data_IF_274308498887
#
_entry.id   IF_274308498887
#
_cell.length_a   1.000
_cell.length_b   1.000
_cell.length_c   1.000
_cell.angle_alpha   90.00
_cell.angle_beta   90.00
_cell.angle_gamma   90.00
#
_symmetry.space_group_name_H-M   'P 1'
#
loop_
_entity.id
_entity.type
_entity.pdbx_description
1 polymer ?
#
# COMPACT_ATOMS: atom_id res chain seq x y z
N UNK A 1 -48.28 7.91 -38.49
CA UNK A 1 -47.87 8.81 -36.95
C UNK A 1 -47.55 8.27 -35.85
N UNK A 2 -48.66 7.23 -35.41
CA UNK A 2 -48.56 6.26 -34.44
C UNK A 2 -47.44 5.67 -34.06
N UNK A 3 -47.14 4.49 -35.16
CA UNK A 3 -45.64 3.91 -34.85
C UNK A 3 -44.23 4.63 -35.19
N UNK A 4 -44.21 5.86 -35.11
CA UNK A 4 -43.04 6.94 -35.06
C UNK A 4 -43.21 6.89 -33.84
N UNK A 5 -44.09 6.87 -32.99
CA UNK A 5 -43.89 7.99 -31.52
C UNK A 5 -43.45 6.65 -30.74
N UNK A 6 -44.47 5.55 -31.22
CA UNK A 6 -44.03 4.20 -30.45
C UNK A 6 -42.25 3.66 -30.54
N UNK A 7 -41.72 3.89 -31.33
CA UNK A 7 -40.16 4.15 -31.40
C UNK A 7 -39.34 4.75 -30.48
N UNK A 8 -39.54 5.87 -30.44
CA UNK A 8 -39.31 7.26 -30.27
C UNK A 8 -39.11 6.54 -28.59
N UNK A 9 -40.26 6.14 -28.30
CA UNK A 9 -40.67 5.73 -26.52
C UNK A 9 -39.63 4.99 -25.88
N UNK A 10 -39.82 3.82 -27.13
CA UNK A 10 -38.99 2.63 -26.79
C UNK A 10 -37.31 2.91 -26.77
N UNK A 11 -36.87 3.63 -27.47
CA UNK A 11 -35.65 4.05 -27.90
C UNK A 11 -35.09 4.76 -26.80
N UNK A 12 -36.31 5.35 -26.43
CA UNK A 12 -35.80 6.35 -24.99
C UNK A 12 -36.08 5.77 -23.73
N UNK A 13 -36.80 4.52 -23.66
CA UNK A 13 -37.19 3.72 -22.24
C UNK A 13 -35.31 2.72 -22.47
N UNK A 14 -35.07 2.44 -23.55
CA UNK A 14 -33.74 1.85 -23.86
C UNK A 14 -33.07 2.43 -23.20
N UNK A 15 -32.65 3.70 -23.82
CA UNK A 15 -31.61 4.55 -23.26
C UNK A 15 -31.67 5.10 -22.24
N UNK A 16 -32.92 5.47 -21.43
CA UNK A 16 -32.52 5.35 -19.63
C UNK A 16 -32.54 4.24 -18.98
N UNK A 17 -33.16 3.28 -19.69
CA UNK A 17 -32.42 1.57 -18.95
C UNK A 17 -30.85 1.31 -18.52
N UNK A 18 -30.16 1.51 -19.92
CA UNK A 18 -28.82 1.47 -20.14
C UNK A 18 -28.00 2.26 -19.52
N UNK A 19 -28.63 3.72 -19.35
CA UNK A 19 -27.69 4.90 -18.66
C UNK A 19 -28.40 4.35 -17.06
N UNK A 20 -29.24 4.35 -16.55
CA UNK A 20 -29.26 3.67 -14.99
C UNK A 20 -28.20 2.85 -15.25
N UNK A 21 -28.15 1.54 -15.89
CA UNK A 21 -27.37 0.28 -15.78
C UNK A 21 -25.96 0.91 -15.46
N UNK A 22 -25.51 2.07 -16.43
CA UNK A 22 -23.95 2.18 -16.84
C UNK A 22 -24.09 3.21 -15.69
N UNK A 23 -24.69 4.09 -14.85
CA UNK A 23 -24.19 4.63 -13.47
C UNK A 23 -24.03 3.55 -12.60
N UNK A 24 -25.22 2.93 -12.63
CA UNK A 24 -24.57 1.81 -10.97
C UNK A 24 -23.27 0.98 -11.09
N UNK A 25 -23.22 0.69 -12.71
CA UNK A 25 -21.91 -0.17 -12.74
C UNK A 25 -20.87 1.22 -12.36
N UNK A 26 -20.71 2.22 -12.92
CA UNK A 26 -19.97 3.14 -12.57
C UNK A 26 -19.55 3.76 -11.25
N UNK A 27 -20.56 3.58 -10.14
CA UNK A 27 -20.45 3.68 -8.75
C UNK A 27 -20.05 2.81 -7.97
N UNK A 28 -20.36 1.31 -8.51
CA UNK A 28 -19.63 0.26 -8.07
C UNK A 28 -18.12 0.26 -8.05
N UNK A 29 -17.62 0.60 -8.81
CA UNK A 29 -16.13 0.58 -9.80
C UNK A 29 -15.66 1.70 -8.93
N UNK A 30 -16.21 2.65 -8.54
CA UNK A 30 -15.63 3.44 -7.72
C UNK A 30 -15.07 3.56 -6.61
N UNK A 31 -16.36 3.01 -5.60
CA UNK A 31 -16.39 2.73 -4.49
C UNK A 31 -15.61 1.37 -3.86
N UNK A 32 -15.54 0.50 -5.25
CA UNK A 32 -14.79 -1.10 -5.09
C UNK A 32 -13.36 -0.07 -5.22
N UNK A 33 -12.45 0.73 -6.16
CA UNK A 33 -11.10 1.26 -5.82
C UNK A 33 -11.20 2.11 -4.75
N UNK A 34 -12.40 2.65 -4.20
CA UNK A 34 -11.81 3.48 -3.21
C UNK A 34 -11.40 3.00 -1.94
N UNK A 35 -12.33 1.62 -1.83
CA UNK A 35 -11.82 0.68 -0.60
C UNK A 35 -10.36 0.29 -1.04
N UNK A 36 -10.11 -0.34 -2.22
CA UNK A 36 -8.55 -0.82 -2.67
C UNK A 36 -7.82 0.30 -2.10
N UNK A 37 -7.82 1.42 -2.76
CA UNK A 37 -6.90 2.35 -1.93
C UNK A 37 -6.84 2.54 -0.82
N UNK A 38 -7.78 2.76 0.22
CA UNK A 38 -7.91 2.65 1.24
C UNK A 38 -7.20 1.51 2.02
N UNK A 39 -7.07 0.40 1.62
CA UNK A 39 -6.25 -1.21 2.02
C UNK A 39 -4.65 -0.74 1.98
N UNK A 40 -4.74 -0.22 0.50
CA UNK A 40 -3.62 -0.02 -0.20
C UNK A 40 -2.31 0.95 0.73
N UNK A 41 -2.88 2.20 1.28
CA UNK A 41 -2.45 3.21 2.15
C UNK A 41 -2.46 2.33 3.81
N UNK A 42 -3.61 1.82 4.35
CA UNK A 42 -3.41 1.28 5.51
C UNK A 42 -2.23 -0.08 5.02
N UNK A 43 -2.11 -0.84 4.55
CA UNK A 43 -0.97 -1.83 4.50
C UNK A 43 0.25 -0.97 4.47
N UNK A 44 1.04 -0.12 3.89
CA UNK A 44 1.70 1.11 4.11
C UNK A 44 2.16 1.02 5.24
N UNK A 45 1.21 1.93 5.97
CA UNK A 45 0.70 2.67 6.90
C UNK A 45 1.63 1.30 8.63
N UNK A 46 0.63 0.21 8.15
CA UNK A 46 1.21 -1.07 8.38
C UNK A 46 2.53 -1.41 8.51
N UNK A 47 2.94 -1.75 7.19
CA UNK A 47 4.30 -1.83 7.09
C UNK A 47 5.79 -0.71 6.91
N UNK A 48 5.27 0.36 7.19
CA UNK A 48 5.99 1.69 8.20
C UNK A 48 6.22 1.24 9.53
N UNK A 49 4.71 0.74 10.61
CA UNK A 49 4.82 0.84 11.74
C UNK A 49 5.36 -0.49 12.43
N UNK A 50 5.46 -1.68 11.39
CA UNK A 50 6.42 -2.68 11.52
C UNK A 50 7.81 -2.63 11.39
N UNK A 51 8.52 -1.78 10.71
CA UNK A 51 9.78 -1.17 10.39
C UNK A 51 9.77 -0.31 11.54
N UNK A 52 8.83 0.16 12.36
CA UNK A 52 9.30 1.09 13.52
C UNK A 52 9.47 0.26 14.69
N UNK A 53 8.90 -0.53 15.01
CA UNK A 53 8.70 -1.97 16.00
C UNK A 53 10.15 -2.77 16.06
N UNK A 54 10.47 -3.22 14.69
CA UNK A 54 11.76 -3.81 14.32
C UNK A 54 12.63 -3.13 14.61
N UNK A 55 13.16 -1.57 14.96
CA UNK A 55 14.13 -0.84 15.08
C UNK A 55 14.53 -0.83 16.95
N UNK A 56 13.72 -0.47 17.79
CA UNK A 56 13.99 -0.99 18.72
C UNK A 56 14.46 -2.53 19.41
N UNK A 57 13.59 -3.78 18.92
CA UNK A 57 13.89 -4.76 19.23
C UNK A 57 15.02 -5.22 18.53
N UNK A 58 15.79 -4.48 17.21
CA UNK A 58 16.92 -4.49 16.92
C UNK A 58 18.32 -4.28 17.96
N UNK A 59 17.68 -3.02 18.42
CA UNK A 59 18.55 -2.28 19.54
C UNK A 59 19.05 -2.97 20.71
N UNK A 60 17.78 -3.88 21.40
CA UNK A 60 17.75 -4.51 22.56
C UNK A 60 18.40 -5.73 22.54
N UNK A 61 18.19 -6.45 21.23
CA UNK A 61 18.95 -7.89 20.77
C UNK A 61 20.57 -7.47 20.64
N UNK A 62 20.85 -6.30 20.34
CA UNK A 62 22.55 -5.93 20.22
C UNK A 62 22.82 -5.54 21.49
N UNK A 63 22.38 -5.22 22.67
CA UNK A 63 22.80 -4.41 23.84
C UNK A 63 22.48 -5.95 24.16
N UNK A 64 21.66 -6.99 24.42
CA UNK A 64 21.80 -8.21 25.18
C UNK A 64 22.97 -9.01 24.62
N UNK A 65 23.30 -8.96 23.23
CA UNK A 65 24.84 -9.31 22.71
C UNK A 65 25.79 -8.96 23.15
N UNK A 66 25.84 -7.94 23.52
CA UNK A 66 27.14 -6.82 23.88
C UNK A 66 27.24 -7.23 25.31
N UNK A 67 26.34 -7.53 26.25
CA UNK A 67 26.55 -8.04 27.65
C UNK A 67 26.97 -9.15 27.69
N UNK A 68 26.40 -10.34 27.14
CA UNK A 68 26.89 -11.29 26.94
C UNK A 68 28.73 -12.00 27.04
N UNK A 69 28.58 -11.11 26.06
CA UNK A 69 30.16 -11.03 25.05
C UNK A 69 31.03 -10.68 26.50
N UNK A 70 30.60 -10.11 27.18
CA UNK A 70 31.33 -9.10 28.99
C UNK A 70 31.36 -9.41 29.54
N UNK A 71 30.88 -10.87 29.77
CA UNK A 71 30.11 -11.61 31.36
C UNK A 71 30.87 -13.09 31.13
N UNK A 72 31.24 -13.39 31.96
CA UNK A 72 31.80 -14.78 32.37
C UNK A 72 30.73 -15.81 31.58
N UNK A 73 31.47 -16.88 30.77
CA UNK A 73 30.48 -17.66 30.26
C UNK A 73 29.81 -18.72 31.19
N UNK A 74 28.66 -18.99 31.51
CA UNK A 74 27.64 -19.86 33.00
C UNK A 74 27.26 -18.90 33.75
N UNK A 75 27.91 -17.28 34.36
CA UNK A 75 27.67 -16.80 34.71
C UNK A 75 25.91 -16.35 34.51
N UNK A 76 25.16 -16.20 35.88
CA UNK A 76 23.64 -15.67 35.71
C UNK A 76 23.46 -14.20 35.17
N UNK A 77 24.09 -13.31 35.17
CA UNK A 77 24.13 -12.24 34.26
C UNK A 77 24.59 -12.80 32.53
N UNK A 78 25.47 -13.61 32.13
CA UNK A 78 25.83 -14.26 30.75
C UNK A 78 24.36 -15.29 30.53
N UNK A 79 23.69 -16.27 31.05
CA UNK A 79 22.39 -16.63 30.65
C UNK A 79 21.30 -15.45 30.42
N UNK A 80 21.07 -14.29 31.76
CA UNK A 80 20.07 -13.41 31.64
C UNK A 80 20.21 -12.64 30.11
N UNK A 81 21.40 -12.50 29.81
CA UNK A 81 21.80 -11.82 29.00
C UNK A 81 21.28 -12.08 27.32
N UNK A 82 21.36 -13.49 27.19
CA UNK A 82 21.17 -14.53 26.63
C UNK A 82 19.68 -14.84 25.83
N UNK A 83 18.90 -14.87 27.51
CA UNK A 83 17.21 -14.99 27.18
C UNK A 83 16.78 -13.95 26.88
N UNK A 84 17.33 -12.41 27.07
CA UNK A 84 16.89 -10.84 26.57
C UNK A 84 17.26 -11.10 25.06
N UNK A 85 18.89 -11.75 24.34
CA UNK A 85 18.67 -11.92 23.40
C UNK A 85 17.88 -12.28 22.04
N UNK A 86 17.46 -13.80 22.61
CA UNK A 86 16.51 -14.81 22.21
C UNK A 86 15.07 -14.06 22.20
N UNK A 87 14.34 -13.25 23.40
CA UNK A 87 12.80 -12.89 23.44
C UNK A 87 12.79 -11.70 22.35
N UNK A 88 13.78 -10.83 22.10
CA UNK A 88 14.14 -9.70 21.19
C UNK A 88 13.97 -10.73 19.69
N UNK A 89 14.96 -11.74 19.13
CA UNK A 89 14.44 -12.13 18.04
C UNK A 89 13.33 -12.91 18.05
N UNK A 90 13.11 -13.88 19.16
CA UNK A 90 11.42 -14.27 18.31
C UNK A 90 10.10 -13.03 18.65
N UNK A 91 10.40 -12.27 19.27
CA UNK A 91 9.66 -10.24 19.10
C UNK A 91 9.57 -9.79 17.66
N UNK A 92 10.95 -9.66 16.96
CA UNK A 92 11.10 -9.65 15.68
C UNK A 92 10.55 -10.24 14.30
N UNK A 93 10.79 -11.88 14.78
CA UNK A 93 10.34 -12.90 13.88
C UNK A 93 8.93 -13.12 13.80
N UNK A 94 8.24 -12.85 15.30
CA UNK A 94 6.45 -12.44 15.04
C UNK A 94 6.18 -11.30 14.24
N UNK A 95 6.87 -10.51 14.79
CA UNK A 95 6.19 -8.88 13.76
C UNK A 95 6.83 -9.31 12.09
N UNK A 96 7.83 -9.33 11.80
CA UNK A 96 7.69 -10.27 10.23
C UNK A 96 6.56 -11.20 9.69
N UNK A 97 6.64 -11.93 10.56
CA UNK A 97 4.75 -13.46 9.76
C UNK A 97 3.97 -12.42 9.47
N UNK A 98 3.44 -11.22 10.56
CA UNK A 98 2.44 -10.11 10.73
C UNK A 98 2.25 -9.24 9.43
N UNK A 99 3.30 -9.00 9.28
CA UNK A 99 3.80 -7.80 8.32
C UNK A 99 4.09 -8.42 6.93
N UNK A 100 4.23 -9.68 6.65
CA UNK A 100 4.70 -9.95 5.57
C UNK A 100 3.28 -10.63 4.73
N UNK A 101 2.08 -10.62 5.53
CA UNK A 101 1.02 -10.54 4.94
C UNK A 101 0.09 -9.95 5.03
N UNK A 102 1.27 -8.47 4.44
CA UNK A 102 0.32 -6.87 3.84
C UNK A 102 -0.70 -7.33 2.85
N UNK A 103 -1.04 -6.36 2.65
CA UNK A 103 -2.49 -6.44 1.67
C UNK A 103 -2.04 -6.71 0.37
N UNK A 104 -2.57 -7.77 -0.03
CA UNK A 104 -2.20 -8.12 -1.52
C UNK A 104 -2.20 -6.93 -2.64
N UNK A 105 -1.00 -6.67 -3.27
CA UNK A 105 -0.58 -6.38 -4.25
C UNK A 105 -2.47 -6.01 -5.39
N UNK A 106 -3.44 -5.05 -5.49
CA UNK A 106 -3.94 -5.65 -6.36
C UNK A 106 -3.25 -5.97 -7.77
N UNK A 107 -3.69 -7.18 -7.87
CA UNK A 107 -3.30 -7.76 -9.41
C UNK A 107 -3.91 -7.47 -11.05
N UNK A 108 -4.57 -6.24 -11.05
CA UNK A 108 -5.25 -5.30 -11.70
C UNK A 108 -5.09 -4.07 -11.34
N UNK A 109 -4.38 -3.07 -11.76
CA UNK A 109 -5.06 -1.35 -12.50
C UNK A 109 -5.84 -1.47 -13.21
N UNK A 110 -6.58 -0.82 -12.84
CA UNK A 110 -7.77 -0.37 -14.20
C UNK A 110 -7.28 0.65 -15.25
N UNK A 111 -7.77 0.26 -16.40
CA UNK A 111 -7.76 0.94 -17.38
C UNK A 111 -6.85 2.81 -17.23
N UNK A 112 -5.71 2.67 -18.30
CA UNK A 112 -4.91 3.81 -17.98
C UNK A 112 -6.09 5.37 -18.45
N UNK A 113 -6.89 5.11 -18.85
CA UNK A 113 -8.15 6.18 -18.80
C UNK A 113 -8.69 6.86 -17.39
N UNK A 114 -9.28 5.31 -16.92
CA UNK A 114 -9.79 5.48 -15.57
C UNK A 114 -8.45 6.21 -14.56
N UNK A 115 -7.55 5.80 -14.33
CA UNK A 115 -6.69 6.38 -13.75
C UNK A 115 -5.61 7.82 -14.04
N UNK A 116 -6.26 8.67 -15.44
CA UNK A 116 -5.77 9.74 -15.21
C UNK A 116 -7.11 10.66 -15.06
N UNK A 117 -8.07 9.97 -15.32
CA UNK A 117 -9.55 10.85 -14.70
C UNK A 117 -9.42 10.32 -12.94
N UNK A 118 -9.16 10.01 -12.37
CA UNK A 118 -9.24 9.92 -11.06
C UNK A 118 -7.82 9.00 -10.71
N UNK A 119 -6.74 9.94 -10.22
CA UNK A 119 -5.46 9.46 -10.13
C UNK A 119 -5.59 8.95 -8.29
N UNK A 120 -4.74 8.02 -7.87
CA UNK A 120 -4.57 7.30 -6.73
C UNK A 120 -4.14 8.53 -5.61
N UNK A 121 -4.54 8.36 -4.96
CA UNK A 121 -4.69 9.34 -3.21
C UNK A 121 -3.05 9.66 -2.61
N UNK A 122 -2.65 8.14 -2.83
CA UNK A 122 -1.24 7.80 -2.72
C UNK A 122 -0.20 8.39 -3.05
N UNK A 123 -0.21 8.75 -4.33
CA UNK A 123 0.57 9.47 -5.32
C UNK A 123 0.65 11.38 -5.10
N UNK A 124 -0.02 11.69 -4.07
CA UNK A 124 -0.21 13.10 -4.14
C UNK A 124 0.67 12.91 -2.95
N UNK A 125 1.40 12.21 -1.98
CA UNK A 125 2.29 12.54 -0.75
C UNK A 125 3.50 12.07 -1.03
N UNK A 126 4.32 12.04 -2.05
CA UNK A 126 5.79 11.79 -2.92
C UNK A 126 5.99 13.41 -3.07
N UNK A 127 6.77 14.26 -2.36
CA UNK A 127 7.38 15.44 -2.61
C UNK A 127 8.46 14.80 -3.21
N UNK A 128 8.82 14.91 -4.52
CA UNK A 128 10.26 14.38 -5.29
C UNK A 128 10.44 13.21 -6.57
N UNK A 129 8.85 12.54 -6.87
CA UNK A 129 9.25 11.87 -7.85
C UNK A 129 8.79 12.29 -9.02
N UNK A 130 10.09 13.58 -9.29
CA UNK A 130 9.78 14.08 -10.61
C UNK A 130 10.61 13.13 -11.82
N UNK A 131 9.85 12.38 -12.77
CA UNK A 131 10.43 11.57 -13.31
C UNK A 131 11.79 12.42 -14.91
N UNK A 132 13.02 11.44 -14.83
CA UNK A 132 13.89 12.06 -15.13
C UNK A 132 13.62 11.72 -16.81
N UNK A 133 12.73 12.29 -17.78
CA UNK A 133 13.26 12.04 -18.82
C UNK A 133 13.40 13.37 -19.49
N UNK A 134 14.18 13.95 -18.87
CA UNK A 134 14.72 15.34 -19.95
C UNK A 134 15.64 15.93 -19.87
N UNK A 135 16.97 15.47 -20.08
CA UNK A 135 17.89 16.11 -19.12
C UNK A 135 18.78 16.35 -19.91
N UNK A 136 18.43 16.97 -21.37
CA UNK A 136 19.11 17.35 -22.43
C UNK A 136 18.70 18.45 -23.48
N UNK A 137 18.53 19.54 -22.58
CA UNK A 137 17.82 20.99 -23.21
C UNK A 137 18.30 22.32 -22.22
N UNK A 138 19.44 21.94 -21.79
CA UNK A 138 19.97 22.91 -20.79
C UNK A 138 21.63 22.52 -21.07
N UNK A 139 22.53 23.10 -21.65
CA UNK A 139 23.72 23.16 -21.96
C UNK A 139 23.97 23.45 -23.96
N UNK A 140 23.44 23.86 -24.36
CA UNK A 140 24.21 24.59 -25.68
C UNK A 140 23.83 26.13 -26.04
N UNK A 141 25.06 26.33 -26.42
CA UNK A 141 24.21 28.21 -26.78
C UNK A 141 24.67 29.30 -25.93
N UNK A 142 25.85 29.80 -25.14
CA UNK A 142 26.51 31.10 -25.18
C UNK A 142 25.24 32.32 -25.32
#
# INVERSE_FOLDING_TARGET
MLGAAALVIAATILAQFWFRRYRRSRKQLLEAMARKEKLVALGHLAAGVAHEIRNPLSSIKGLAKYFAERTPPGGESHQLAQVMAKEADRLNRGGQRAAGAGPARPSKLPDSRYQRAYPPLIAVGKPGCAEPRDRAAIYSAT
#
